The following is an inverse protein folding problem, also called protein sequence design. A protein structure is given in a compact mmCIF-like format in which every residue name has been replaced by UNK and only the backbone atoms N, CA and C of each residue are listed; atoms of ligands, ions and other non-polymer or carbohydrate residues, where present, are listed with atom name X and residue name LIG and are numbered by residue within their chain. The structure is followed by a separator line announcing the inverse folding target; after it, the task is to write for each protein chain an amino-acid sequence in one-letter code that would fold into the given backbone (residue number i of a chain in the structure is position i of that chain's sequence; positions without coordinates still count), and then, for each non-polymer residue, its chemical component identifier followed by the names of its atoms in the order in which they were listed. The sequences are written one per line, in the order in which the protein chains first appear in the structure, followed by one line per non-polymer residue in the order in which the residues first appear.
data_IF_005514965461
#
_entry.id   IF_005514965461
#
_cell.length_a   1.000
_cell.length_b   1.000
_cell.length_c   1.000
_cell.angle_alpha   90.00
_cell.angle_beta   90.00
_cell.angle_gamma   90.00
#
_symmetry.space_group_name_H-M   'P 1'
#
loop_
_entity.id
_entity.type
_entity.pdbx_description
1 polymer ?
#
# COMPACT_ATOMS: atom_id res chain seq x y z
N UNK A 1 11.64 -15.54 7.09
CA UNK A 1 12.16 -14.86 8.27
C UNK A 1 11.81 -16.44 9.53
N UNK A 2 10.21 -16.99 9.16
CA UNK A 2 9.79 -17.55 10.36
C UNK A 2 10.56 -18.77 10.48
N UNK A 3 10.98 -19.46 8.87
CA UNK A 3 11.70 -20.76 9.08
C UNK A 3 13.15 -20.67 9.72
N UNK A 4 13.69 -19.61 10.50
CA UNK A 4 14.94 -19.34 11.42
C UNK A 4 14.28 -18.87 12.50
N UNK A 5 12.93 -19.05 13.07
CA UNK A 5 12.31 -18.87 14.53
C UNK A 5 12.72 -20.22 14.99
N UNK A 6 13.46 -19.82 16.50
CA UNK A 6 13.93 -20.97 17.20
C UNK A 6 12.61 -21.82 17.66
N UNK A 7 11.05 -22.09 17.62
CA UNK A 7 9.97 -22.34 18.08
C UNK A 7 10.34 -22.93 19.44
N UNK A 8 11.19 -23.98 19.64
CA UNK A 8 11.44 -24.69 20.97
C UNK A 8 11.93 -24.04 22.32
N UNK A 9 12.53 -23.07 21.93
CA UNK A 9 13.35 -21.95 22.73
C UNK A 9 11.84 -21.09 23.04
N UNK A 10 11.07 -20.47 22.11
CA UNK A 10 9.85 -19.66 22.59
C UNK A 10 8.75 -20.19 23.10
N UNK A 11 8.48 -21.58 23.03
CA UNK A 11 7.87 -22.39 23.94
C UNK A 11 7.92 -22.46 24.89
N UNK A 12 9.22 -22.53 25.72
CA UNK A 12 9.66 -23.05 26.83
C UNK A 12 9.80 -21.92 27.90
N UNK A 13 10.48 -20.75 27.16
CA UNK A 13 9.71 -19.40 27.27
C UNK A 13 8.91 -19.03 27.51
N UNK A 14 7.57 -19.33 26.88
CA UNK A 14 6.49 -18.82 27.25
C UNK A 14 5.97 -19.83 28.51
N UNK A 15 5.86 -20.71 28.24
CA UNK A 15 5.59 -21.62 29.67
C UNK A 15 6.21 -21.30 30.80
N UNK A 16 7.36 -20.78 30.96
CA UNK A 16 7.76 -20.32 32.02
C UNK A 16 7.19 -18.77 32.60
N UNK A 17 7.45 -18.01 31.23
CA UNK A 17 6.15 -16.89 31.64
C UNK A 17 5.48 -16.93 32.28
N UNK A 18 4.28 -17.94 32.32
CA UNK A 18 2.94 -18.36 32.36
C UNK A 18 3.17 -18.82 33.85
N UNK A 19 4.02 -19.64 34.32
CA UNK A 19 4.29 -20.13 35.93
C UNK A 19 4.63 -18.77 36.57
N UNK A 20 5.71 -18.03 36.23
CA UNK A 20 5.99 -16.49 36.76
C UNK A 20 5.09 -15.30 37.08
N UNK A 21 4.32 -15.38 36.22
CA UNK A 21 3.04 -14.62 35.99
C UNK A 21 2.10 -15.35 36.80
N UNK A 22 1.66 -16.19 37.16
CA UNK A 22 1.09 -16.96 38.26
C UNK A 22 1.64 -16.98 39.74
N UNK A 23 3.13 -16.65 39.84
CA UNK A 23 3.58 -16.84 40.92
C UNK A 23 3.54 -15.39 41.66
N UNK A 24 3.84 -14.34 40.89
CA UNK A 24 3.79 -12.82 40.87
C UNK A 24 2.98 -12.53 41.20
N UNK A 25 1.76 -12.34 40.96
CA UNK A 25 0.24 -11.91 40.66
C UNK A 25 -0.85 -12.52 40.91
N UNK A 26 -1.26 -11.91 42.15
CA UNK A 26 -2.74 -12.31 42.41
C UNK A 26 -4.21 -11.50 42.22
N UNK A 27 -5.49 -12.21 42.82
CA UNK A 27 -6.46 -11.42 42.29
C UNK A 27 -6.64 -9.75 42.63
N UNK A 28 -5.94 -9.38 43.94
CA UNK A 28 -5.98 -7.91 44.23
C UNK A 28 -5.16 -7.31 43.05
N UNK A 29 -4.38 -7.53 42.39
CA UNK A 29 -3.23 -6.64 41.57
C UNK A 29 -4.09 -6.04 40.49
N UNK A 30 -3.71 -4.70 40.61
CA UNK A 30 -4.00 -3.67 39.81
C UNK A 30 -4.03 -3.79 37.98
N UNK A 31 -4.82 -4.21 37.43
CA UNK A 31 -4.94 -5.22 35.96
C UNK A 31 -4.10 -4.25 35.07
N UNK A 32 -3.63 -2.69 35.42
CA UNK A 32 -2.51 -2.21 34.52
C UNK A 32 -0.88 -2.54 34.74
N UNK A 33 -1.01 -2.93 36.01
CA UNK A 33 0.30 -3.58 35.91
C UNK A 33 0.59 -5.16 35.34
N UNK A 34 -0.50 -5.83 36.00
CA UNK A 34 -0.48 -7.16 35.17
C UNK A 34 -0.24 -7.12 33.43
N UNK A 35 -1.45 -5.93 32.52
CA UNK A 35 -0.85 -5.90 31.72
C UNK A 35 0.42 -5.49 30.77
N UNK A 36 1.40 -4.85 31.69
CA UNK A 36 2.20 -4.06 31.35
C UNK A 36 3.23 -5.33 31.51
N UNK A 37 3.30 -5.72 32.44
CA UNK A 37 3.82 -6.60 32.68
C UNK A 37 4.13 -8.10 31.94
N UNK A 38 3.02 -8.27 31.08
CA UNK A 38 2.85 -9.41 30.71
C UNK A 38 3.43 -8.59 29.17
N UNK A 39 2.60 -7.74 28.64
CA UNK A 39 3.29 -7.42 27.50
C UNK A 39 4.56 -6.91 27.11
N UNK A 40 5.64 -6.59 28.22
CA UNK A 40 6.66 -6.42 28.14
C UNK A 40 7.74 -7.39 28.00
N UNK A 41 7.31 -8.28 29.27
CA UNK A 41 7.73 -9.94 28.77
C UNK A 41 7.41 -10.87 27.21
N UNK A 42 6.24 -10.60 26.80
CA UNK A 42 5.95 -10.85 25.56
C UNK A 42 6.75 -10.39 24.33
N UNK A 43 6.88 -9.14 24.49
CA UNK A 43 7.99 -7.99 23.79
C UNK A 43 9.58 -8.80 23.98
N UNK A 44 9.82 -8.96 24.71
CA UNK A 44 11.23 -9.55 25.33
C UNK A 44 11.30 -11.15 24.65
N UNK A 45 10.55 -11.93 24.61
CA UNK A 45 10.38 -13.20 24.80
C UNK A 45 10.62 -13.29 22.34
N UNK A 46 9.58 -12.91 22.27
CA UNK A 46 9.48 -11.99 20.86
C UNK A 46 11.48 -11.52 20.32
N UNK A 47 11.33 -10.78 20.90
CA UNK A 47 12.75 -10.09 20.60
C UNK A 47 14.08 -10.97 20.75
N UNK A 48 14.15 -11.61 21.40
CA UNK A 48 14.93 -12.41 21.92
C UNK A 48 15.10 -14.16 20.61
N UNK A 49 13.78 -14.57 20.71
CA UNK A 49 13.40 -15.91 19.80
C UNK A 49 13.42 -15.60 18.33
N UNK A 50 12.48 -14.38 17.72
CA UNK A 50 12.78 -14.16 16.46
C UNK A 50 13.78 -13.41 15.41
N UNK A 51 14.34 -13.73 14.63
CA UNK A 51 15.31 -12.89 14.37
C UNK A 51 14.31 -11.67 13.41
N UNK A 52 14.96 -10.09 13.88
CA UNK A 52 13.85 -9.18 13.33
C UNK A 52 16.13 -8.90 12.15
N UNK A 53 15.64 -7.93 10.91
CA UNK A 53 16.06 -7.44 10.33
C UNK A 53 15.72 -6.33 10.16
N UNK A 54 16.51 -5.27 10.28
CA UNK A 54 16.47 -3.78 10.29
C UNK A 54 17.12 -3.40 8.45
N UNK A 55 16.12 -3.01 7.93
CA UNK A 55 16.31 -2.41 6.36
C UNK A 55 16.61 -1.22 6.50
N UNK A 56 17.69 -0.88 5.79
CA UNK A 56 18.18 0.39 5.54
C UNK A 56 16.86 1.22 5.27
N UNK A 57 16.33 2.81 6.02
CA UNK A 57 15.82 3.94 5.28
C UNK A 57 15.75 3.92 3.87
N UNK A 58 16.55 4.49 3.19
CA UNK A 58 17.16 4.12 2.02
C UNK A 58 17.62 3.39 1.06
N UNK A 59 16.89 3.05 0.30
CA UNK A 59 17.44 2.11 -0.59
C UNK A 59 18.07 3.01 -1.46
N UNK A 60 19.51 2.96 -1.61
CA UNK A 60 20.70 3.59 -2.79
C UNK A 60 20.40 2.94 -3.75
N UNK A 61 20.29 3.65 -4.77
CA UNK A 61 20.66 3.05 -6.47
C UNK A 61 21.91 2.71 -6.35
N UNK A 62 22.31 0.74 -6.86
CA UNK A 62 23.63 0.64 -6.63
C UNK A 62 24.53 0.96 -7.68
N UNK A 63 23.85 2.04 -9.00
CA UNK A 63 24.88 2.56 -9.62
C UNK A 63 25.30 4.22 -8.79
N UNK A 64 25.25 4.42 -7.86
CA UNK A 64 25.46 5.91 -7.22
C UNK A 64 26.76 5.68 -6.58
N UNK A 65 28.14 5.80 -6.86
CA UNK A 65 29.01 5.77 -6.32
C UNK A 65 29.51 7.09 -5.44
N UNK A 66 30.42 6.51 -4.59
CA UNK A 66 31.09 7.88 -2.96
C UNK A 66 31.15 8.99 -4.08
N UNK A 67 32.10 8.62 -5.42
CA UNK A 67 32.29 9.96 -6.37
C UNK A 67 31.56 10.40 -7.33
N UNK A 68 30.20 9.81 -7.11
CA UNK A 68 29.21 10.54 -7.89
C UNK A 68 28.59 11.41 -6.39
N UNK A 69 28.51 10.83 -5.64
CA UNK A 69 28.19 11.67 -4.71
C UNK A 69 28.68 12.85 -4.30
N UNK A 70 30.00 12.75 -4.27
CA UNK A 70 31.34 13.83 -3.69
C UNK A 70 30.55 14.97 -4.69
N UNK A 71 30.38 14.51 -5.99
CA UNK A 71 30.47 15.34 -7.06
C UNK A 71 29.06 16.35 -7.19
N UNK A 72 28.06 15.69 -6.73
CA UNK A 72 26.54 15.93 -6.24
C UNK A 72 26.47 16.90 -5.28
N UNK A 73 27.28 16.83 -4.15
CA UNK A 73 27.41 17.74 -2.83
C UNK A 73 28.21 18.81 -3.55
N UNK A 74 29.53 18.60 -4.10
CA UNK A 74 30.57 19.72 -4.62
C UNK A 74 29.11 20.55 -5.72
N UNK A 75 28.41 19.84 -6.39
CA UNK A 75 27.33 20.41 -6.94
C UNK A 75 26.71 21.64 -6.42
N UNK A 76 26.09 20.61 -5.45
CA UNK A 76 24.99 21.88 -4.46
C UNK A 76 25.55 23.24 -3.98
N UNK A 77 26.63 22.90 -3.41
CA UNK A 77 27.35 23.48 -2.63
C UNK A 77 27.66 24.84 -3.60
N UNK A 78 28.30 24.55 -4.80
CA UNK A 78 28.53 25.59 -6.05
C UNK A 78 27.30 26.25 -6.06
N UNK A 79 25.92 25.65 -6.33
CA UNK A 79 24.57 26.23 -6.35
C UNK A 79 24.39 27.26 -5.53
N UNK A 80 24.55 26.47 -4.12
CA UNK A 80 23.99 27.76 -3.27
C UNK A 80 25.08 28.74 -3.21
N UNK A 81 26.06 28.98 -3.46
CA UNK A 81 27.09 30.24 -3.73
C UNK A 81 27.05 30.77 -4.72
N UNK A 82 26.49 30.50 -5.80
CA UNK A 82 26.31 30.74 -7.24
C UNK A 82 25.94 32.30 -7.49
N UNK A 83 26.01 33.04 -8.04
CA UNK A 83 25.92 34.49 -8.15
C UNK A 83 25.88 34.44 -9.57
N UNK A 84 25.62 35.66 -10.63
CA UNK A 84 25.25 35.96 -11.69
C UNK A 84 26.76 35.57 -12.38
N UNK A 85 28.23 35.87 -11.68
CA UNK A 85 29.01 36.18 -11.89
C UNK A 85 29.87 34.37 -12.17
N UNK A 86 29.52 34.33 -10.76
CA UNK A 86 30.57 32.84 -11.21
C UNK A 86 29.46 31.40 -11.62
N UNK A 87 28.62 31.48 -12.07
CA UNK A 87 27.56 30.61 -12.85
C UNK A 87 28.25 29.93 -13.35
N UNK A 88 29.69 30.20 -13.91
CA UNK A 88 30.09 29.12 -15.16
C UNK A 88 30.79 27.75 -14.62
N UNK A 89 31.57 28.27 -13.29
CA UNK A 89 32.10 26.89 -12.73
C UNK A 89 31.04 25.95 -12.08
N UNK A 90 29.84 26.46 -11.59
CA UNK A 90 28.67 25.60 -11.51
C UNK A 90 28.38 24.95 -12.77
N UNK A 91 28.11 25.54 -13.81
CA UNK A 91 27.72 25.05 -15.45
C UNK A 91 28.80 23.95 -15.32
N UNK A 92 30.07 24.57 -15.17
CA UNK A 92 30.96 23.23 -15.57
C UNK A 92 30.71 21.78 -15.10
N UNK A 93 31.28 21.91 -13.64
CA UNK A 93 30.64 21.09 -12.33
C UNK A 93 29.03 20.60 -12.57
N UNK A 94 28.30 20.74 -13.05
CA UNK A 94 26.52 20.53 -12.84
C UNK A 94 27.06 19.31 -14.81
N UNK A 95 27.56 20.30 -15.56
CA UNK A 95 27.73 18.98 -17.37
C UNK A 95 28.41 17.88 -16.60
N UNK A 96 29.74 18.25 -16.19
CA UNK A 96 30.32 17.09 -15.89
C UNK A 96 29.95 16.12 -14.61
N UNK A 97 28.62 16.18 -13.52
CA UNK A 97 27.79 15.60 -12.72
C UNK A 97 27.22 14.32 -14.07
N UNK A 98 26.41 15.22 -14.88
CA UNK A 98 25.54 15.05 -15.69
C UNK A 98 25.95 13.65 -16.54
N UNK A 99 27.16 14.44 -16.96
CA UNK A 99 27.87 13.31 -17.69
C UNK A 99 28.21 12.08 -16.99
N UNK A 100 28.88 12.16 -16.24
CA UNK A 100 29.60 10.98 -15.04
C UNK A 100 27.86 10.09 -14.55
N UNK A 101 26.92 10.73 -14.48
CA UNK A 101 25.81 10.39 -13.79
C UNK A 101 25.41 8.95 -15.21
N UNK A 102 25.72 9.80 -16.04
CA UNK A 102 24.73 8.58 -17.29
C UNK A 102 26.17 7.75 -17.75
N UNK A 103 27.43 8.48 -17.36
CA UNK A 103 28.45 7.13 -17.90
C UNK A 103 28.11 5.62 -16.49
N UNK A 104 28.02 6.15 -15.64
CA UNK A 104 28.16 5.07 -13.88
C UNK A 104 26.88 4.52 -14.29
N UNK A 105 25.97 5.40 -14.71
CA UNK A 105 24.42 4.32 -15.27
C UNK A 105 24.35 3.57 -16.61
N UNK A 106 25.06 3.76 -17.37
CA UNK A 106 25.21 3.05 -18.65
C UNK A 106 26.08 2.07 -18.24
N UNK A 107 27.12 2.06 -17.78
CA UNK A 107 27.82 0.58 -17.09
C UNK A 107 27.38 -0.20 -16.07
N UNK A 108 26.06 0.62 -15.47
CA UNK A 108 25.73 -0.90 -14.34
C UNK A 108 24.79 -1.41 -15.26
N UNK A 109 24.20 -0.66 -16.06
CA UNK A 109 23.06 -1.56 -16.89
C UNK A 109 23.93 -2.17 -18.23
N UNK A 110 24.87 -2.21 -18.71
CA UNK A 110 25.58 -3.01 -19.53
C UNK A 110 25.70 -4.08 -19.06
N UNK A 111 26.36 -3.44 -17.10
CA UNK A 111 27.18 -5.31 -17.05
C UNK A 111 25.74 -5.95 -16.05
N UNK A 112 24.87 -5.17 -16.42
CA UNK A 112 23.35 -6.23 -15.83
C UNK A 112 22.82 -6.93 -16.98
N UNK A 113 23.10 -6.49 -18.13
CA UNK A 113 22.60 -7.15 -20.02
C UNK A 113 23.95 -8.12 -20.38
N UNK A 114 24.91 -8.06 -20.09
CA UNK A 114 26.26 -8.69 -20.66
C UNK A 114 27.11 -9.65 -19.83
N UNK A 115 26.27 -9.94 -18.73
CA UNK A 115 26.68 -11.20 -17.89
C UNK A 115 26.02 -12.02 -18.40
N UNK A 116 26.47 -13.53 -17.86
CA UNK A 116 25.56 -14.48 -18.35
C UNK A 116 24.57 -14.62 -17.79
N UNK A 117 23.44 -15.80 -18.20
CA UNK A 117 22.06 -16.22 -18.12
C UNK A 117 21.57 -15.70 -16.86
N UNK A 118 22.71 -15.76 -15.71
CA UNK A 118 22.18 -15.32 -14.56
C UNK A 118 21.81 -13.83 -14.38
N UNK A 119 22.33 -13.30 -15.12
CA UNK A 119 22.25 -11.34 -15.01
C UNK A 119 20.83 -11.63 -15.72
N UNK A 120 20.04 -12.11 -16.29
CA UNK A 120 18.66 -11.96 -16.77
C UNK A 120 17.84 -11.64 -15.51
N UNK A 121 17.62 -12.13 -14.90
CA UNK A 121 17.33 -12.25 -13.42
C UNK A 121 17.18 -10.96 -12.83
N UNK A 122 18.61 -10.15 -13.13
CA UNK A 122 18.80 -9.06 -12.44
C UNK A 122 17.78 -8.01 -13.12
N UNK A 123 18.52 -8.23 -14.27
CA UNK A 123 17.55 -7.64 -15.16
C UNK A 123 16.18 -7.11 -15.30
N UNK A 124 15.87 -8.42 -15.42
CA UNK A 124 13.76 -8.59 -15.22
C UNK A 124 13.32 -7.94 -14.07
N UNK A 125 14.36 -8.31 -12.74
CA UNK A 125 14.20 -7.70 -11.83
C UNK A 125 14.47 -6.24 -11.47
N UNK A 126 15.28 -5.49 -12.39
CA UNK A 126 15.52 -4.39 -12.43
C UNK A 126 14.50 -3.68 -13.54
N UNK A 127 13.71 -4.26 -14.25
CA UNK A 127 12.61 -3.94 -15.12
C UNK A 127 11.58 -3.72 -14.48
N UNK A 128 11.12 -4.64 -13.48
CA UNK A 128 9.87 -4.99 -12.98
C UNK A 128 9.99 -3.66 -11.93
N UNK A 129 11.23 -3.37 -11.00
CA UNK A 129 11.13 -2.25 -10.32
C UNK A 129 10.94 -1.08 -10.97
N UNK A 130 11.14 -0.55 -11.98
CA UNK A 130 10.81 0.29 -12.87
C UNK A 130 10.05 1.04 -13.41
N UNK A 131 9.27 0.06 -13.67
CA UNK A 131 7.42 0.01 -14.30
C UNK A 131 6.93 0.83 -13.27
N UNK A 132 6.34 2.39 -13.57
CA UNK A 132 5.57 2.61 -12.65
C UNK A 132 3.94 2.37 -13.16
N UNK A 133 4.14 1.63 -14.36
CA UNK A 133 2.74 1.75 -15.29
C UNK A 133 2.13 0.42 -15.34
N UNK A 134 0.71 0.38 -14.58
CA UNK A 134 0.04 -0.90 -15.26
C UNK A 134 0.22 -1.02 -16.47
N UNK A 135 0.24 -1.01 -17.46
CA UNK A 135 0.17 -0.63 -18.70
C UNK A 135 0.86 -1.83 -19.06
N UNK A 136 -0.11 -2.75 -19.41
CA UNK A 136 -0.32 -3.78 -20.56
C UNK A 136 0.54 -2.79 -21.80
N UNK A 137 1.28 -3.86 -22.08
CA UNK A 137 1.99 -3.21 -23.90
C UNK A 137 0.74 -3.57 -24.51
N UNK A 138 -0.05 -2.22 -25.08
CA UNK A 138 -0.69 -2.61 -26.40
C UNK A 138 -0.65 -2.90 -27.38
N UNK A 139 -1.07 -4.06 -28.07
CA UNK A 139 -0.70 -4.83 -29.56
C UNK A 139 -0.40 -3.90 -30.66
N UNK A 140 0.79 -3.85 -31.34
CA UNK A 140 0.46 -2.96 -32.13
C UNK A 140 -0.31 -4.11 -33.77
N UNK A 141 -1.81 -3.52 -33.79
CA UNK A 141 -2.38 -3.63 -35.10
C UNK A 141 -1.74 -4.11 -36.31
N UNK A 142 -1.33 -5.01 -36.95
CA UNK A 142 -1.38 -5.04 -38.41
C UNK A 142 -2.42 -6.10 -39.12
N UNK A 143 -3.54 -5.60 -39.41
CA UNK A 143 -5.28 -6.09 -39.92
C UNK A 143 -4.70 -7.79 -39.72
N UNK A 144 -5.51 -8.44 -38.96
CA UNK A 144 -5.78 -9.87 -38.66
C UNK A 144 -5.90 -10.03 -36.93
N UNK A 145 -6.97 -11.24 -36.56
CA UNK A 145 -6.99 -11.65 -35.06
C UNK A 145 -5.25 -11.99 -34.67
N UNK A 146 -5.35 -11.09 -33.61
CA UNK A 146 -4.35 -10.79 -32.65
C UNK A 146 -3.75 -11.92 -31.84
N UNK A 147 -2.81 -12.87 -32.43
CA UNK A 147 -2.21 -13.82 -31.38
C UNK A 147 -0.60 -13.17 -30.73
N UNK A 148 -1.01 -13.39 -29.45
CA UNK A 148 0.34 -12.28 -28.45
C UNK A 148 0.48 -13.75 -27.30
N UNK A 149 1.85 -14.07 -27.47
CA UNK A 149 2.00 -15.27 -26.62
C UNK A 149 2.53 -15.10 -25.39
N UNK A 150 1.97 -14.38 -24.71
CA UNK A 150 2.02 -14.07 -23.29
C UNK A 150 1.01 -14.36 -22.37
N UNK A 151 0.30 -15.42 -22.77
CA UNK A 151 -1.02 -15.72 -21.95
C UNK A 151 -0.87 -16.23 -20.42
N UNK A 152 0.31 -16.23 -19.56
CA UNK A 152 -0.41 -17.14 -18.26
C UNK A 152 -0.72 -16.50 -17.44
N UNK A 153 -0.62 -15.04 -17.24
CA UNK A 153 -1.07 -14.14 -15.71
C UNK A 153 -2.46 -13.61 -15.69
N UNK A 154 -2.44 -12.51 -17.23
CA UNK A 154 -3.65 -11.35 -17.06
C UNK A 154 -4.86 -11.96 -17.81
N UNK A 155 -4.73 -12.63 -19.30
CA UNK A 155 -5.98 -12.68 -19.50
C UNK A 155 -6.41 -13.91 -18.80
N UNK A 156 -6.49 -14.27 -18.03
CA UNK A 156 -7.00 -15.38 -16.87
C UNK A 156 -8.17 -14.95 -15.91
N UNK A 157 -7.99 -13.80 -15.64
CA UNK A 157 -8.79 -12.91 -14.60
C UNK A 157 -9.89 -12.17 -15.44
N UNK A 158 -10.22 -11.81 -16.21
CA UNK A 158 -11.16 -10.57 -16.93
C UNK A 158 -11.88 -11.37 -17.95
N UNK A 159 -11.19 -12.80 -19.00
CA UNK A 159 -11.97 -13.09 -19.81
C UNK A 159 -13.25 -14.50 -19.43
N UNK A 160 -12.64 -15.02 -17.96
CA UNK A 160 -13.60 -16.49 -17.60
C UNK A 160 -15.28 -15.68 -17.11
N UNK A 161 -14.22 -14.09 -16.28
CA UNK A 161 -15.74 -13.54 -15.53
C UNK A 161 -16.98 -13.16 -16.43
N UNK A 162 -17.49 -12.90 -17.32
CA UNK A 162 -18.92 -13.19 -17.52
C UNK A 162 -19.22 -13.88 -18.51
N UNK A 163 -18.64 -15.12 -18.55
CA UNK A 163 -19.85 -16.37 -18.58
C UNK A 163 -19.44 -16.99 -17.50
N UNK A 164 -19.07 -16.96 -16.04
CA UNK A 164 -19.54 -17.06 -15.04
C UNK A 164 -20.61 -16.94 -13.86
N UNK A 165 -20.68 -15.37 -14.15
CA UNK A 165 -21.40 -14.86 -13.34
C UNK A 165 -21.07 -14.41 -12.09
N UNK A 166 -19.50 -14.28 -12.08
CA UNK A 166 -19.10 -13.83 -10.99
C UNK A 166 -18.50 -12.12 -10.57
N UNK A 167 -19.08 -11.58 -9.66
CA UNK A 167 -18.50 -10.01 -9.23
C UNK A 167 -17.44 -9.66 -9.24
N UNK A 168 -16.75 -8.43 -10.29
CA UNK A 168 -15.29 -8.30 -10.30
C UNK A 168 -14.94 -7.80 -8.90
N UNK A 169 -13.54 -8.30 -8.86
CA UNK A 169 -13.00 -7.79 -7.20
C UNK A 169 -13.01 -6.59 -7.18
N UNK A 170 -13.04 -5.58 -7.86
CA UNK A 170 -13.74 -4.02 -7.68
C UNK A 170 -14.99 -3.89 -7.12
N UNK A 171 -15.92 -4.77 -7.83
CA UNK A 171 -17.62 -4.43 -7.21
C UNK A 171 -17.73 -5.12 -5.98
N UNK A 172 -17.04 -5.96 -5.45
CA UNK A 172 -16.89 -6.61 -4.46
C UNK A 172 -16.43 -5.77 -3.70
N UNK A 173 -15.33 -5.05 -3.68
CA UNK A 173 -14.82 -4.63 -2.20
C UNK A 173 -15.65 -2.56 -2.50
N UNK A 174 -16.35 -2.53 -3.55
CA UNK A 174 -17.15 -1.24 -3.19
C UNK A 174 -18.15 -2.12 -2.36
N UNK A 175 -19.26 -3.05 -2.33
CA UNK A 175 -20.64 -3.75 -1.73
C UNK A 175 -19.76 -3.74 -0.51
N UNK A 176 -18.85 -4.34 -0.09
CA UNK A 176 -17.97 -4.47 1.23
C UNK A 176 -17.95 -2.95 2.24
N UNK A 177 -17.31 -2.29 1.10
CA UNK A 177 -17.11 -0.87 2.08
C UNK A 177 -18.50 -0.32 1.79
N UNK A 178 -19.55 -0.03 0.93
CA UNK A 178 -20.70 0.24 1.49
C UNK A 178 -22.09 -0.82 2.69
N UNK A 179 -21.55 -2.05 2.97
CA UNK A 179 -21.59 -2.65 3.79
C UNK A 179 -21.34 -2.01 5.04
N UNK A 180 -19.73 -2.13 4.96
CA UNK A 180 -19.31 -1.64 6.69
C UNK A 180 -20.12 0.09 6.62
N UNK A 181 -20.04 0.65 5.52
CA UNK A 181 -20.67 2.25 6.21
C UNK A 181 -22.23 2.13 6.32
N UNK A 182 -22.78 1.29 5.79
CA UNK A 182 -24.39 1.14 6.62
C UNK A 182 -24.28 0.68 7.76
N UNK A 183 -23.45 -0.33 8.13
CA UNK A 183 -23.44 -0.51 9.44
C UNK A 183 -22.88 0.58 10.78
N UNK A 184 -21.61 1.46 10.12
CA UNK A 184 -21.67 2.44 10.96
C UNK A 184 -22.41 3.37 11.04
N UNK A 185 -23.26 3.81 9.95
CA UNK A 185 -24.96 4.64 9.95
C UNK A 185 -25.43 4.54 11.01
N UNK A 186 -26.12 3.09 10.54
CA UNK A 186 -26.96 2.61 11.76
C UNK A 186 -26.48 1.87 13.04
N UNK A 187 -25.20 2.05 13.84
CA UNK A 187 -24.79 1.68 14.64
C UNK A 187 -24.67 0.30 15.41
N UNK A 188 -24.41 -0.51 14.26
CA UNK A 188 -24.53 -2.06 14.34
C UNK A 188 -22.42 -2.51 14.65
N UNK A 189 -22.07 -1.45 14.21
CA UNK A 189 -20.50 -1.48 14.21
C UNK A 189 -19.86 -0.26 15.20
N UNK A 190 -19.03 -0.53 16.61
CA UNK A 190 -18.40 0.75 17.78
C UNK A 190 -17.22 1.65 16.77
N UNK A 191 -17.74 1.62 15.90
CA UNK A 191 -16.81 3.38 15.37
C UNK A 191 -17.77 4.53 15.37
N UNK A 192 -17.00 5.52 15.94
CA UNK A 192 -17.57 6.78 16.08
C UNK A 192 -17.96 7.73 14.67
N UNK A 193 -18.97 7.86 14.61
CA UNK A 193 -19.58 8.57 13.40
C UNK A 193 -19.08 10.18 13.05
N UNK A 194 -18.99 10.50 13.96
CA UNK A 194 -18.39 11.56 14.02
C UNK A 194 -17.02 11.87 14.78
N UNK A 195 -15.88 12.66 14.05
CA UNK A 195 -15.88 13.32 13.02
C UNK A 195 -15.79 13.26 11.69
N UNK A 196 -15.80 11.98 11.31
CA UNK A 196 -15.99 11.31 9.76
C UNK A 196 -17.15 11.82 9.26
N UNK A 197 -18.46 11.49 9.61
CA UNK A 197 -19.42 11.81 8.51
C UNK A 197 -20.54 12.77 9.02
N UNK A 198 -20.17 14.35 8.39
CA UNK A 198 -21.05 14.86 8.52
C UNK A 198 -22.04 15.16 7.81
N UNK A 199 -23.07 15.14 8.29
CA UNK A 199 -24.52 14.99 7.32
C UNK A 199 -24.43 16.14 6.12
N UNK A 200 -24.62 15.75 4.77
CA UNK A 200 -25.31 17.48 4.27
C UNK A 200 -26.94 17.47 4.36
N UNK A 201 -26.91 18.56 4.59
CA UNK A 201 -28.10 19.55 5.47
C UNK A 201 -29.59 19.16 4.32
N UNK A 202 -30.60 19.91 4.84
CA UNK A 202 -31.62 19.53 3.97
C UNK A 202 -31.51 19.37 2.34
N UNK A 203 -31.77 18.53 1.56
CA UNK A 203 -31.73 18.55 0.45
C UNK A 203 -32.82 17.96 -0.49
N UNK A 204 -32.77 18.77 -1.61
CA UNK A 204 -33.77 18.98 -2.29
C UNK A 204 -34.01 17.58 -3.75
N UNK A 205 -32.88 16.97 -3.85
CA UNK A 205 -32.00 16.19 -4.90
C UNK A 205 -31.29 14.86 -4.42
N UNK A 206 -31.39 13.91 -4.43
CA UNK A 206 -31.11 12.45 -4.00
C UNK A 206 -31.53 11.50 -2.88
N UNK A 207 -30.81 10.84 -2.14
CA UNK A 207 -31.24 10.72 -0.88
C UNK A 207 -30.99 11.63 0.47
N UNK A 208 -31.60 11.07 1.39
CA UNK A 208 -31.66 12.21 3.09
C UNK A 208 -30.62 11.53 4.04
N UNK A 209 -29.60 10.82 3.87
CA UNK A 209 -28.93 9.86 4.59
C UNK A 209 -27.71 10.43 4.23
N UNK A 210 -26.98 11.72 3.19
CA UNK A 210 -25.93 11.96 2.70
C UNK A 210 -25.02 12.66 3.37
N UNK A 211 -23.89 12.23 2.72
CA UNK A 211 -22.31 12.95 3.81
C UNK A 211 -21.61 14.09 3.01
N UNK A 212 -21.03 14.72 3.43
CA UNK A 212 -20.37 15.74 3.37
C UNK A 212 -18.99 14.72 2.42
N UNK A 213 -19.17 14.51 1.65
CA UNK A 213 -17.41 14.36 0.94
C UNK A 213 -15.87 15.07 1.50
N UNK A 214 -15.30 14.86 2.10
CA UNK A 214 -13.70 15.27 2.49
C UNK A 214 -13.33 16.09 1.01
N UNK A 215 -12.53 17.14 0.90
CA UNK A 215 -12.07 17.24 0.15
C UNK A 215 -10.16 17.06 0.12
N UNK A 216 -10.02 16.03 -0.77
CA UNK A 216 -8.97 14.83 -0.75
C UNK A 216 -7.69 15.63 -2.06
N UNK A 217 -6.81 16.05 -1.51
CA UNK A 217 -5.37 16.36 -2.35
C UNK A 217 -4.83 15.43 -2.53
N UNK A 218 -4.16 14.13 -1.74
CA UNK A 218 -3.90 12.85 -1.97
C UNK A 218 -4.47 12.10 -2.79
N UNK A 219 -4.45 11.48 -3.62
CA UNK A 219 -4.99 10.07 -4.34
C UNK A 219 -4.81 9.13 -2.79
N UNK A 220 -3.83 9.06 -2.25
CA UNK A 220 -3.99 7.56 -0.92
C UNK A 220 -4.67 8.08 -0.19
N UNK A 221 -5.23 9.66 0.12
CA UNK A 221 -6.38 9.94 1.07
C UNK A 221 -7.92 9.39 0.67
N UNK A 222 -7.63 9.49 -0.83
CA UNK A 222 -9.20 9.89 -1.61
C UNK A 222 -9.53 8.44 -1.93
N UNK A 223 -8.64 7.61 -1.83
CA UNK A 223 -8.47 6.09 -1.65
C UNK A 223 -8.89 5.19 -0.38
N UNK A 224 -8.88 6.18 0.70
CA UNK A 224 -9.03 5.52 2.34
C UNK A 224 -10.33 5.49 2.34
N UNK A 225 -10.57 4.43 3.34
CA UNK A 225 -11.84 3.99 3.79
C UNK A 225 -13.31 5.06 3.62
N UNK A 226 -13.30 6.00 4.51
CA UNK A 226 -14.09 7.24 4.70
C UNK A 226 -14.29 7.84 3.28
N UNK A 227 -13.00 8.73 2.37
CA UNK A 227 -13.63 9.85 1.62
C UNK A 227 -14.08 8.76 0.08
N UNK A 228 -13.38 7.65 0.49
CA UNK A 228 -14.16 6.42 -1.09
C UNK A 228 -15.44 6.02 -0.72
N UNK A 229 -15.57 5.65 0.95
CA UNK A 229 -16.74 4.73 0.94
C UNK A 229 -18.48 5.57 1.17
N UNK A 230 -17.92 7.24 1.61
CA UNK A 230 -19.06 8.64 1.57
C UNK A 230 -19.35 8.58 0.07
N UNK A 231 -18.06 8.47 -1.04
CA UNK A 231 -18.65 9.00 -2.34
C UNK A 231 -19.15 7.81 -2.77
N UNK A 232 -19.50 6.42 -2.94
CA UNK A 232 -20.22 5.23 -3.25
C UNK A 232 -21.72 5.51 -2.71
N UNK A 233 -21.50 5.55 -1.35
CA UNK A 233 -22.93 5.96 -0.77
C UNK A 233 -23.87 6.52 -1.09
N UNK A 234 -23.08 8.20 -1.38
CA UNK A 234 -23.83 9.26 -2.01
C UNK A 234 -24.37 8.97 -3.27
N UNK A 235 -24.39 8.04 -4.05
CA UNK A 235 -24.48 7.37 -5.32
C UNK A 235 -25.60 6.58 -5.34
N UNK A 236 -25.74 5.80 -4.37
CA UNK A 236 -27.14 4.99 -3.95
C UNK A 236 -28.46 5.39 -3.88
N UNK A 237 -29.38 4.86 -4.85
CA UNK A 237 -30.79 5.08 -4.12
C UNK A 237 -31.55 5.04 -3.16
N UNK A 238 -32.36 6.37 -2.77
CA UNK A 238 -33.03 6.37 -1.51
C UNK A 238 -33.94 4.70 -0.86
N UNK A 239 -34.60 4.00 -2.52
CA UNK A 239 -34.98 2.92 -1.00
C UNK A 239 -34.23 1.81 -1.32
N UNK A 240 -32.92 1.88 -1.55
CA UNK A 240 -31.98 0.82 -1.09
C UNK A 240 -31.46 1.17 0.26
N UNK A 241 -30.92 2.69 0.50
CA UNK A 241 -30.62 3.53 1.63
C UNK A 241 -31.53 3.17 2.84
N UNK A 242 -32.60 3.47 2.52
CA UNK A 242 -34.05 3.38 3.62
C UNK A 242 -34.00 1.77 4.12
N UNK A 243 -33.41 0.95 3.74
CA UNK A 243 -33.98 -0.48 4.35
C UNK A 243 -33.40 -1.05 5.55
N UNK A 244 -34.43 -0.91 6.66
CA UNK A 244 -34.02 -1.39 8.35
C UNK A 244 -33.38 -2.62 9.01
N UNK A 245 -32.91 -3.46 7.90
CA UNK A 245 -32.25 -4.56 8.11
C UNK A 245 -31.14 -4.33 7.00
N UNK A 246 -30.08 -5.19 7.50
CA UNK A 246 -28.86 -5.44 7.05
C UNK A 246 -28.88 -6.54 6.12
N UNK A 247 -29.80 -7.84 6.54
CA UNK A 247 -30.01 -8.46 5.63
C UNK A 247 -30.16 -7.91 4.02
N UNK A 248 -31.75 -7.35 4.39
CA UNK A 248 -32.54 -6.68 3.29
C UNK A 248 -31.43 -5.82 2.17
N UNK A 249 -30.25 -5.27 2.47
CA UNK A 249 -29.69 -4.23 2.35
C UNK A 249 -28.58 -4.96 1.45
N UNK A 250 -27.80 -6.28 1.98
CA UNK A 250 -26.94 -6.94 1.32
C UNK A 250 -27.73 -7.79 0.25
N UNK A 251 -28.76 -7.92 0.10
CA UNK A 251 -29.59 -8.98 -0.64
C UNK A 251 -29.87 -8.17 -1.92
N UNK A 252 -30.67 -6.63 -1.78
CA UNK A 252 -30.71 -5.58 -2.30
C UNK A 252 -29.34 -4.68 -3.34
N UNK A 253 -28.14 -5.14 -2.46
CA UNK A 253 -26.97 -4.78 -3.17
C UNK A 253 -26.28 -5.81 -4.02
N UNK A 254 -26.77 -7.05 -3.88
CA UNK A 254 -26.29 -8.18 -4.75
C UNK A 254 -26.88 -8.17 -5.95
N UNK A 255 -28.35 -7.40 -6.40
CA UNK A 255 -28.65 -6.90 -7.48
C UNK A 255 -28.22 -6.09 -7.87
N UNK A 256 -27.87 -4.94 -7.54
CA UNK A 256 -27.42 -3.82 -7.47
C UNK A 256 -25.69 -3.54 -8.43
N UNK A 257 -25.82 -3.48 -9.99
CA UNK A 257 -24.72 -2.85 -10.10
C UNK A 257 -23.80 -1.39 -9.38
N UNK A 258 -23.18 -1.73 -8.72
CA UNK A 258 -21.97 -0.49 -8.24
C UNK A 258 -20.84 -0.62 -8.57
N UNK A 259 -20.71 0.55 -9.73
CA UNK A 259 -19.38 1.02 -10.33
C UNK A 259 -18.33 1.88 -9.71
#
# INVERSE_FOLDING_TARGET
MWKKVDITSLKDDAKLLASEFTNKFNVQSEINTLWNNFKDNCLTIIDKNVPSKSTPTRISQPWITKKLRSMSRRKQKLHNRADKKSGKKYKNIKKLHQRKCRETYNQYINNMICNDDSSLKLFWNYIKNKKNDRCGVTPLKRNGPCFSDKETSDIAHQKPKDNLGWETLRSRRAKDKTILLYKIVNHLVNIPTEPYLIPTGVSTRGHNTRYLQPHCRKLVYQHSFFPSAIRIWNYLPQPLVSLPTLGGFKQALATSTIS
#
